data_IF_732621576844
#
_entry.id   IF_732621576844
#
_cell.length_a   1.000
_cell.length_b   1.000
_cell.length_c   1.000
_cell.angle_alpha   90.00
_cell.angle_beta   90.00
_cell.angle_gamma   90.00
#
_symmetry.space_group_name_H-M   'P 1'
#
loop_
_entity.id
_entity.type
_entity.pdbx_description
1 polymer ?
#
# COMPACT_ATOMS: atom_id res chain seq x y z
N UNK A 1 -23.01 5.15 14.61
CA UNK A 1 -21.81 5.31 14.06
C UNK A 1 -21.15 3.66 13.84
N UNK A 2 -21.37 3.49 12.89
CA UNK A 2 -20.64 2.06 12.15
C UNK A 2 -18.98 1.98 12.68
N UNK A 3 -18.48 0.82 13.42
CA UNK A 3 -17.26 0.57 14.15
C UNK A 3 -16.62 0.71 12.91
N UNK A 4 -16.02 1.48 12.56
CA UNK A 4 -15.04 1.06 11.27
C UNK A 4 -13.84 0.15 11.90
N UNK A 5 -13.22 -0.88 11.41
CA UNK A 5 -12.99 -1.74 11.23
C UNK A 5 -10.78 -1.36 10.96
N UNK A 6 -10.37 -1.82 11.85
CA UNK A 6 -8.74 -1.61 11.74
C UNK A 6 -8.45 -1.71 10.40
N UNK A 7 -8.89 -2.77 9.78
CA UNK A 7 -8.75 -3.22 8.25
C UNK A 7 -9.25 -2.07 7.44
N UNK A 8 -10.80 -2.04 7.19
CA UNK A 8 -10.99 -0.21 6.47
C UNK A 8 -10.37 0.66 7.06
N UNK A 9 -10.29 1.18 7.92
CA UNK A 9 -9.57 2.49 8.11
C UNK A 9 -8.08 2.44 7.43
N UNK A 10 -7.43 1.09 7.63
CA UNK A 10 -5.56 1.12 6.93
C UNK A 10 -6.57 0.78 5.48
N UNK A 11 -7.02 0.15 4.80
CA UNK A 11 -7.33 0.44 3.32
C UNK A 11 -7.72 2.16 2.81
N UNK A 12 -8.08 2.62 3.56
CA UNK A 12 -8.95 4.05 3.67
C UNK A 12 -7.55 4.95 3.15
N UNK A 13 -6.65 4.42 4.35
CA UNK A 13 -5.69 5.62 4.69
C UNK A 13 -5.22 5.34 3.22
N UNK A 14 -4.67 3.95 2.86
CA UNK A 14 -3.78 3.54 1.66
C UNK A 14 -4.07 4.31 0.52
N UNK A 15 -5.71 4.42 0.45
CA UNK A 15 -6.10 4.62 -0.99
C UNK A 15 -6.11 5.69 -1.38
N UNK A 16 -6.28 6.58 0.11
CA UNK A 16 -5.89 8.62 0.44
C UNK A 16 -4.43 8.81 -0.15
N UNK A 17 -3.54 8.13 0.35
CA UNK A 17 -2.38 8.58 -0.18
C UNK A 17 -2.01 7.79 -0.92
N UNK A 18 -2.19 7.15 -1.73
CA UNK A 18 -2.17 6.43 -3.27
C UNK A 18 -2.73 7.87 -4.26
N UNK A 19 -4.17 8.11 -4.36
CA UNK A 19 -4.28 9.21 -5.01
C UNK A 19 -4.03 10.52 -4.66
N UNK A 20 -3.03 10.76 -3.81
CA UNK A 20 -2.30 11.75 -3.55
C UNK A 20 -0.92 11.96 -4.32
N UNK A 21 -0.45 10.06 -4.88
CA UNK A 21 0.60 10.29 -5.73
C UNK A 21 -0.47 10.34 -6.94
N UNK A 22 0.49 11.72 -8.08
CA UNK A 22 -0.21 11.22 -9.68
C UNK A 22 0.57 10.45 -10.26
N UNK A 23 -1.00 9.80 -11.63
CA UNK A 23 -0.62 9.54 -12.45
C UNK A 23 -0.67 7.78 -12.32
N UNK A 24 -1.48 7.34 -11.18
CA UNK A 24 -1.64 5.74 -10.81
C UNK A 24 -2.57 5.45 -12.42
N UNK A 25 -1.98 4.00 -12.45
CA UNK A 25 -2.91 3.19 -13.73
C UNK A 25 -4.08 2.64 -12.87
N UNK A 26 -5.18 2.30 -13.26
CA UNK A 26 -6.44 1.43 -12.25
C UNK A 26 -5.82 0.15 -11.96
N UNK A 27 -5.31 -0.62 -13.05
CA UNK A 27 -4.93 -1.91 -12.32
C UNK A 27 -3.91 -1.51 -11.48
N UNK A 28 -2.78 -1.22 -11.34
CA UNK A 28 -1.63 -0.80 -10.18
C UNK A 28 -2.68 -0.50 -8.99
N UNK A 29 -3.57 0.56 -8.78
CA UNK A 29 -4.65 0.72 -7.82
C UNK A 29 -5.26 -0.54 -7.59
N UNK A 30 -5.26 -1.31 -8.38
CA UNK A 30 -6.53 -2.31 -7.59
C UNK A 30 -5.04 -3.49 -6.72
N UNK A 31 -4.33 -3.66 -7.92
CA UNK A 31 -3.33 -4.95 -6.93
C UNK A 31 -2.32 -4.21 -6.27
N UNK A 32 -2.26 -3.02 -6.04
CA UNK A 32 -1.56 -2.13 -5.03
C UNK A 32 -2.45 -1.96 -3.37
N UNK A 33 -3.69 -2.28 -3.36
CA UNK A 33 -4.79 -2.25 -2.64
C UNK A 33 -4.68 -3.60 -1.80
N UNK A 34 -4.97 -4.61 -2.80
CA UNK A 34 -5.18 -6.24 -2.52
C UNK A 34 -3.16 -6.24 -1.87
N UNK A 35 -2.43 -6.11 -2.35
CA UNK A 35 -1.10 -6.18 -1.67
C UNK A 35 -1.03 -5.47 -0.31
N UNK A 36 -1.43 -4.32 -0.09
CA UNK A 36 -1.26 -3.66 1.18
C UNK A 36 -2.31 -4.45 2.32
N UNK A 37 -3.70 -4.95 1.57
CA UNK A 37 -4.13 -5.94 2.76
C UNK A 37 -3.31 -7.47 2.88
N UNK A 38 -2.54 -7.88 1.98
CA UNK A 38 -2.19 -9.10 2.38
C UNK A 38 -0.96 -8.98 3.32
N UNK A 39 0.09 -7.74 3.69
CA UNK A 39 0.83 -7.24 4.17
C UNK A 39 -0.10 -6.82 5.97
N UNK A 40 -0.96 -7.00 5.61
CA UNK A 40 -1.80 -6.85 7.22
C UNK A 40 -1.91 -8.17 7.68
N UNK A 41 -2.40 -8.81 6.68
CA UNK A 41 -2.77 -10.21 6.93
C UNK A 41 -1.79 -11.31 7.66
N UNK A 42 -0.81 -11.03 6.32
CA UNK A 42 0.48 -12.20 6.95
C UNK A 42 1.95 -11.56 7.22
N UNK A 43 2.21 -12.02 8.42
CA UNK A 43 2.86 -11.89 9.51
C UNK A 43 4.66 -11.93 8.72
N UNK A 44 5.39 -11.38 8.68
CA UNK A 44 6.68 -11.51 8.25
C UNK A 44 6.94 -10.73 7.26
N UNK A 45 7.90 -11.27 6.52
CA UNK A 45 7.87 -10.87 4.70
C UNK A 45 7.25 -11.42 4.55
N UNK A 46 6.84 -11.23 2.61
CA UNK A 46 5.91 -11.48 1.60
C UNK A 46 6.91 -11.27 0.67
N UNK A 47 6.85 -12.58 0.25
CA UNK A 47 7.00 -12.56 -1.58
C UNK A 47 6.40 -12.48 -2.24
N UNK A 48 6.34 -12.31 -4.20
CA UNK A 48 5.44 -12.42 -5.34
C UNK A 48 4.86 -13.82 -4.88
N UNK A 49 5.07 -14.92 -4.60
CA UNK A 49 4.90 -16.19 -4.73
C UNK A 49 3.74 -16.69 -3.62
N UNK A 50 3.63 -15.75 -2.76
CA UNK A 50 3.24 -15.52 -1.59
C UNK A 50 1.23 -14.25 -1.95
N UNK A 51 2.24 -13.83 -2.61
CA UNK A 51 0.94 -12.24 -3.12
C UNK A 51 0.31 -13.46 -4.33
N UNK A 52 0.99 -14.11 -4.95
CA UNK A 52 0.53 -15.04 -5.92
C UNK A 52 -0.73 -16.39 -5.03
N UNK A 53 -0.47 -16.40 -4.13
CA UNK A 53 -1.16 -17.58 -3.70
C UNK A 53 -2.15 -16.84 -2.37
N UNK A 54 -1.95 -16.05 -2.17
CA UNK A 54 -3.38 -15.63 -1.01
C UNK A 54 -4.19 -14.12 -1.59
N UNK A 55 -3.40 -13.66 -2.42
CA UNK A 55 -4.12 -12.23 -3.16
C UNK A 55 -5.16 -13.00 -4.35
N UNK A 56 -5.51 -11.44 -4.75
CA UNK A 56 -6.97 -12.47 -6.12
C UNK A 56 -5.60 -12.09 -7.24
N UNK A 57 -4.94 -11.99 -7.19
CA UNK A 57 -4.16 -11.72 -8.82
C UNK A 57 -3.05 -12.92 -9.07
N UNK A 58 -2.60 -12.90 -10.35
CA UNK A 58 -1.34 -14.00 -10.80
C UNK A 58 0.04 -13.46 -9.78
N UNK A 59 0.86 -14.55 -9.34
CA UNK A 59 2.22 -13.79 -8.93
C UNK A 59 2.65 -12.87 -10.11
N UNK A 60 2.75 -13.54 -11.51
CA UNK A 60 2.91 -13.02 -12.47
C UNK A 60 2.42 -11.19 -12.72
N UNK A 61 1.69 -11.22 -12.13
CA UNK A 61 0.50 -9.94 -12.17
C UNK A 61 1.22 -8.95 -11.47
N UNK A 62 1.42 -9.03 -9.67
CA UNK A 62 1.79 -8.63 -8.77
C UNK A 62 3.67 -7.63 -9.37
N UNK A 63 4.37 -8.93 -9.87
CA UNK A 63 5.58 -8.99 -10.34
C UNK A 63 5.91 -8.24 -11.44
N UNK A 64 4.81 -7.93 -12.31
CA UNK A 64 5.20 -6.54 -13.61
C UNK A 64 4.45 -5.50 -13.03
N UNK A 65 3.56 -5.52 -12.54
CA UNK A 65 3.09 -4.43 -12.01
C UNK A 65 3.78 -3.30 -10.73
N UNK A 66 4.65 -4.26 -9.79
CA UNK A 66 6.08 -3.68 -8.55
C UNK A 66 7.33 -3.32 -9.55
N UNK A 67 7.42 -4.31 -10.82
CA UNK A 67 9.00 -4.07 -11.33
C UNK A 67 8.69 -2.53 -12.68
N UNK A 68 7.60 -2.56 -13.06
CA UNK A 68 7.64 -2.06 -14.02
C UNK A 68 7.27 -0.65 -14.19
N UNK A 69 7.08 -0.12 -12.66
CA UNK A 69 6.18 0.97 -12.22
C UNK A 69 7.45 2.21 -11.51
N UNK A 70 7.23 3.31 -12.00
CA UNK A 70 8.33 4.31 -11.73
C UNK A 70 7.28 5.21 -10.10
N UNK A 71 7.18 3.78 -9.35
CA UNK A 71 5.66 4.39 -8.25
C UNK A 71 6.51 5.32 -7.60
N UNK A 72 6.32 6.32 -7.04
CA UNK A 72 6.89 7.49 -6.12
C UNK A 72 6.55 6.83 -4.41
N UNK A 73 7.35 6.14 -4.33
CA UNK A 73 7.38 5.43 -2.62
C UNK A 73 7.74 6.68 -1.59
N UNK A 74 8.48 7.38 -1.53
CA UNK A 74 9.24 8.79 -0.45
C UNK A 74 7.54 9.36 -0.61
N UNK A 75 7.05 9.93 -1.82
CA UNK A 75 5.86 10.50 -1.95
C UNK A 75 4.66 10.06 -1.76
N UNK A 76 3.92 9.05 -1.52
CA UNK A 76 3.29 7.89 -1.01
C UNK A 76 3.72 7.91 0.64
N UNK A 77 4.66 7.91 0.96
CA UNK A 77 5.20 7.59 2.68
C UNK A 77 4.63 8.75 2.97
N UNK A 78 5.36 9.89 2.48
CA UNK A 78 5.41 11.72 2.53
C UNK A 78 4.06 12.07 2.89
N UNK A 79 3.06 11.58 2.34
CA UNK A 79 1.24 11.37 2.37
C UNK A 79 1.33 10.80 3.78
N UNK A 80 1.19 9.86 4.11
CA UNK A 80 0.72 8.95 5.20
C UNK A 80 1.51 9.50 6.40
N UNK A 81 2.83 9.87 6.48
CA UNK A 81 3.58 10.52 7.34
C UNK A 81 3.01 12.01 8.10
N UNK A 82 2.70 12.39 6.71
CA UNK A 82 2.21 14.12 7.17
C UNK A 82 0.81 14.19 7.49
N UNK A 83 0.04 13.42 7.46
CA UNK A 83 -1.61 12.89 8.06
C UNK A 83 -1.53 12.61 9.24
N UNK A 84 -0.54 11.36 9.84
CA UNK A 84 -0.72 10.92 11.10
C UNK A 84 0.61 11.62 12.02
N UNK A 85 1.60 11.53 11.74
CA UNK A 85 2.41 12.00 12.38
C UNK A 85 2.60 13.79 12.48
N UNK A 86 1.91 14.42 13.56
CA UNK A 86 2.52 15.41 13.73
C UNK A 86 3.15 15.37 15.48
N UNK A 87 3.79 16.80 14.98
CA UNK A 87 5.07 16.80 16.33
C UNK A 87 6.34 17.18 15.60
N UNK A 88 7.24 17.28 16.85
CA UNK A 88 8.61 17.05 16.59
C UNK A 88 9.89 15.98 15.89
N UNK A 89 9.98 15.92 14.84
CA UNK A 89 10.59 15.08 14.25
C UNK A 89 11.76 14.49 14.51
N UNK A 90 12.28 13.12 15.03
CA UNK A 90 13.67 13.23 14.87
C UNK A 90 13.91 11.74 13.84
N UNK A 91 14.48 12.71 12.85
CA UNK A 91 15.73 11.88 11.85
C UNK A 91 16.73 10.90 12.82
N UNK A 92 16.58 9.27 12.61
CA UNK A 92 18.03 8.21 12.80
C UNK A 92 18.54 8.36 11.18
N UNK A 93 19.79 8.25 11.24
CA UNK A 93 20.69 8.42 10.45
C UNK A 93 21.56 6.99 10.78
#
# INVERSE_FOLDING_TARGET
>A
MTKETLLMQYQSECLSALKSVANIHKPFEKTFMDTMKLFMAIPDRINFLQLGRYGCFSEQTYRNLFEYETFDWFAFNGSIISKHLTGKRKAIA
#
